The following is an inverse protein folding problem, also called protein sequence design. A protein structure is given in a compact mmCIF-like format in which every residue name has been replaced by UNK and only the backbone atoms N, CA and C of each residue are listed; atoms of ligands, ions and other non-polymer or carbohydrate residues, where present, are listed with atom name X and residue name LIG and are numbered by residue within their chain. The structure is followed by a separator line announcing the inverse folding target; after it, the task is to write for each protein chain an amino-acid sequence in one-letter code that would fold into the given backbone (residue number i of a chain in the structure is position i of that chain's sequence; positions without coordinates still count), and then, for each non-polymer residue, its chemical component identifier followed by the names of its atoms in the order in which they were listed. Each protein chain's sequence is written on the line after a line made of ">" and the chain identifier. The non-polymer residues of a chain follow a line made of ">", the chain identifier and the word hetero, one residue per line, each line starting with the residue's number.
data_IF_783042918845
#
_entry.id   IF_783042918845
#
_cell.length_a   1.000
_cell.length_b   1.000
_cell.length_c   1.000
_cell.angle_alpha   90.00
_cell.angle_beta   90.00
_cell.angle_gamma   90.00
#
_symmetry.space_group_name_H-M   'P 1'
#
loop_
_entity.id
_entity.type
_entity.pdbx_description
1 polymer ?
#
# COMPACT_ATOMS: atom_id res chain seq x y z
N UNK A 1 -12.54 -10.79 -2.32
CA UNK A 1 -13.96 -9.21 -2.55
C UNK A 1 -13.15 -8.41 -1.76
N UNK A 2 -12.47 -8.46 -0.21
CA UNK A 2 -11.64 -7.56 0.26
C UNK A 2 -10.29 -7.17 -0.69
N UNK A 3 -10.01 -7.53 -1.38
CA UNK A 3 -8.56 -7.29 -2.13
C UNK A 3 -9.20 -5.59 -3.03
N UNK A 4 -10.15 -5.95 -3.70
CA UNK A 4 -10.53 -5.37 -5.00
C UNK A 4 -11.12 -4.07 -3.86
N UNK A 5 -11.84 -3.71 -2.91
CA UNK A 5 -12.47 -3.24 -2.05
C UNK A 5 -10.90 -2.04 -1.81
N UNK A 6 -9.89 -2.76 -0.99
CA UNK A 6 -8.96 -2.15 -0.99
C UNK A 6 -7.97 -1.44 -2.19
N UNK A 7 -7.69 -2.36 -3.40
CA UNK A 7 -7.68 -1.73 -4.36
C UNK A 7 -8.54 -0.51 -4.52
N UNK A 8 -9.70 -0.37 -4.54
CA UNK A 8 -10.44 1.01 -5.45
C UNK A 8 -10.05 1.86 -4.20
N UNK A 9 -10.00 1.53 -2.80
CA UNK A 9 -9.85 2.55 -1.63
C UNK A 9 -8.74 3.57 -1.64
N UNK A 10 -7.18 2.83 -2.49
CA UNK A 10 -6.18 3.61 -2.64
C UNK A 10 -5.78 4.10 -3.52
N UNK A 11 -6.59 3.46 -4.87
CA UNK A 11 -7.07 4.32 -6.01
C UNK A 11 -8.14 5.70 -6.21
N UNK A 12 -8.26 5.54 -5.64
CA UNK A 12 -9.58 6.70 -4.99
C UNK A 12 -8.88 8.08 -4.06
N UNK A 13 -8.01 7.23 -3.34
CA UNK A 13 -6.94 8.50 -2.71
C UNK A 13 -6.43 8.94 -3.41
N UNK A 14 -5.62 8.27 -4.21
CA UNK A 14 -4.72 8.53 -5.19
C UNK A 14 -5.29 9.59 -5.86
N UNK A 15 -6.53 9.60 -6.54
CA UNK A 15 -7.26 10.65 -7.09
C UNK A 15 -7.95 11.38 -6.73
N UNK A 16 -7.84 11.67 -5.38
CA UNK A 16 -8.23 12.54 -4.61
C UNK A 16 -7.56 14.02 -4.85
N UNK A 17 -6.28 13.73 -5.10
CA UNK A 17 -4.96 15.22 -6.17
C UNK A 17 -5.97 15.65 -6.60
N UNK A 18 -6.63 15.60 -7.73
CA UNK A 18 -7.27 15.89 -9.03
C UNK A 18 -8.10 16.97 -8.51
N UNK A 19 -8.75 16.74 -7.28
CA UNK A 19 -9.47 17.48 -6.71
C UNK A 19 -9.17 18.79 -5.77
N UNK A 20 -8.24 18.18 -4.90
CA UNK A 20 -7.35 18.85 -3.98
C UNK A 20 -6.03 17.88 -3.57
N UNK A 21 -4.83 18.63 -3.78
CA UNK A 21 -3.56 17.97 -4.03
C UNK A 21 -2.86 17.94 -2.24
N UNK A 22 -3.46 18.68 -1.42
CA UNK A 22 -3.04 18.41 -0.01
C UNK A 22 -3.75 17.15 0.48
N UNK A 23 -4.91 16.34 -0.10
CA UNK A 23 -4.97 15.08 0.45
C UNK A 23 -4.44 14.36 0.26
N UNK A 24 -3.54 14.39 -0.72
CA UNK A 24 -2.41 13.00 -0.61
C UNK A 24 -1.75 13.28 0.38
N UNK A 25 -1.35 14.77 0.80
CA UNK A 25 -0.18 14.45 2.07
C UNK A 25 -0.98 13.91 3.44
N UNK A 26 -2.42 14.76 3.34
CA UNK A 26 -3.10 14.17 4.46
C UNK A 26 -3.48 12.21 4.39
N UNK A 27 -3.52 11.73 3.17
CA UNK A 27 -3.95 10.24 2.73
C UNK A 27 -2.21 9.28 3.58
N UNK A 28 -1.54 9.65 3.08
CA UNK A 28 0.26 9.68 3.02
C UNK A 28 0.10 10.03 4.67
N UNK A 29 0.30 10.59 5.13
CA UNK A 29 -0.04 11.09 6.89
C UNK A 29 -0.68 9.84 7.59
N UNK A 30 -1.67 9.76 7.10
CA UNK A 30 -2.62 8.57 7.76
C UNK A 30 -2.54 6.87 7.47
N UNK A 31 -2.00 6.80 6.17
CA UNK A 31 -1.23 5.74 6.37
C UNK A 31 -0.13 5.21 6.92
N UNK A 32 1.23 6.62 7.00
CA UNK A 32 2.32 6.24 7.65
C UNK A 32 1.63 5.81 9.20
N UNK A 33 0.78 6.29 9.45
CA UNK A 33 0.46 6.32 11.28
C UNK A 33 -0.54 4.92 11.11
N UNK A 34 -0.93 4.20 10.31
CA UNK A 34 -1.46 3.17 10.16
C UNK A 34 -0.58 1.70 10.45
N UNK A 35 0.65 2.03 9.36
CA UNK A 35 1.45 1.36 9.41
C UNK A 35 2.26 1.55 10.54
N UNK A 36 2.44 2.17 11.33
CA UNK A 36 3.61 2.48 12.37
C UNK A 36 2.24 1.77 13.64
N UNK A 37 1.27 1.55 13.56
CA UNK A 37 0.27 1.21 14.81
C UNK A 37 0.63 -0.34 14.14
N UNK A 38 0.57 -0.84 13.02
CA UNK A 38 0.27 -2.53 12.70
C UNK A 38 1.46 -3.01 13.30
N UNK A 39 2.96 -2.13 13.20
CA UNK A 39 4.50 -2.87 13.40
C UNK A 39 4.55 -2.87 14.86
N UNK A 40 3.77 -1.63 15.83
CA UNK A 40 3.83 -1.92 17.06
C UNK A 40 2.73 -3.05 17.72
N UNK A 41 1.35 -3.78 16.77
CA UNK A 41 0.61 -4.27 17.11
C UNK A 41 1.60 -6.00 17.01
N UNK A 42 2.60 -6.20 15.89
CA UNK A 42 3.21 -6.96 15.59
C UNK A 42 4.20 -6.89 17.08
N UNK A 43 4.88 -5.96 17.27
CA UNK A 43 5.76 -6.48 18.05
C UNK A 43 5.19 -7.29 19.61
N UNK A 44 4.46 -6.06 19.69
CA UNK A 44 3.27 -6.72 20.88
C UNK A 44 2.84 -8.19 21.14
N UNK A 45 2.44 -8.70 19.89
CA UNK A 45 2.45 -10.08 19.76
C UNK A 45 3.22 -10.96 19.69
N UNK A 46 4.76 -10.26 19.15
CA UNK A 46 6.10 -11.55 19.18
C UNK A 46 6.02 -11.51 20.67
N UNK A 47 6.13 -10.29 21.32
CA UNK A 47 6.13 -10.49 22.95
C UNK A 47 5.67 -11.06 23.81
N UNK A 48 3.90 -11.20 23.48
CA UNK A 48 3.21 -12.27 24.09
C UNK A 48 3.41 -13.21 24.09
N UNK A 49 3.73 -13.76 22.49
CA UNK A 49 4.19 -15.26 22.08
C UNK A 49 5.55 -15.74 23.11
N UNK A 50 6.72 -14.93 23.09
CA UNK A 50 7.83 -15.20 23.32
C UNK A 50 7.65 -15.27 25.20
N UNK A 51 6.70 -14.88 25.72
CA UNK A 51 5.70 -14.80 27.33
C UNK A 51 5.38 -16.26 27.49
N UNK A 52 4.76 -16.77 26.15
CA UNK A 52 3.87 -18.17 26.21
C UNK A 52 4.81 -18.91 26.05
N UNK A 53 6.05 -18.72 25.52
CA UNK A 53 7.36 -19.80 24.91
C UNK A 53 6.50 -20.60 24.13
N UNK A 54 5.80 -20.11 23.35
CA UNK A 54 5.39 -20.78 22.02
C UNK A 54 5.96 -20.07 20.55
N UNK A 55 7.30 -20.59 20.33
CA UNK A 55 8.61 -20.70 19.22
C UNK A 55 7.48 -20.79 18.08
N UNK A 56 6.80 -21.55 17.28
CA UNK A 56 5.83 -22.03 16.37
C UNK A 56 4.75 -20.56 16.10
N UNK A 57 3.98 -19.83 17.08
CA UNK A 57 3.43 -18.40 17.34
C UNK A 57 4.29 -17.65 16.59
N UNK A 58 5.53 -17.04 16.78
CA UNK A 58 6.31 -16.38 16.72
C UNK A 58 6.80 -16.55 15.02
N UNK A 59 7.24 -17.56 14.53
CA UNK A 59 7.45 -17.43 13.13
C UNK A 59 6.09 -17.43 12.34
N UNK A 60 4.50 -17.74 13.07
CA UNK A 60 3.40 -17.63 11.87
C UNK A 60 3.14 -16.34 11.72
N UNK A 61 3.79 -15.65 12.78
CA UNK A 61 2.85 -14.30 13.24
C UNK A 61 4.11 -13.33 12.38
N UNK A 62 5.18 -13.94 11.97
CA UNK A 62 6.30 -13.08 11.16
C UNK A 62 5.49 -13.57 9.38
N UNK A 63 5.62 -14.53 9.71
CA UNK A 63 4.86 -14.81 7.70
C UNK A 63 3.49 -14.34 7.86
N UNK A 64 3.05 -13.65 8.25
CA UNK A 64 1.42 -13.21 7.72
C UNK A 64 1.90 -11.73 7.51
N UNK A 65 3.02 -11.25 8.82
CA UNK A 65 3.39 -9.58 8.80
C UNK A 65 3.55 -9.40 7.83
N UNK A 66 4.75 -10.65 6.68
CA UNK A 66 5.81 -10.40 5.66
C UNK A 66 3.80 -10.64 4.78
N UNK A 67 3.52 -10.87 4.36
CA UNK A 67 2.28 -11.49 3.11
C UNK A 67 1.64 -9.75 3.45
N UNK A 68 1.25 -10.21 4.55
CA UNK A 68 0.66 -8.50 4.56
C UNK A 68 1.07 -7.17 4.53
N UNK A 69 2.47 -6.98 4.37
CA UNK A 69 3.13 -6.14 4.37
C UNK A 69 3.75 -5.75 2.82
N UNK A 70 3.72 -7.12 2.38
CA UNK A 70 3.68 -6.84 0.54
C UNK A 70 2.92 -6.70 -0.12
N UNK A 71 1.58 -7.10 0.45
CA UNK A 71 -0.25 -7.11 0.11
C UNK A 71 -0.50 -5.44 0.20
N UNK A 72 0.19 -4.37 1.17
CA UNK A 72 0.18 -3.25 1.96
C UNK A 72 0.85 -2.43 0.87
N UNK A 73 1.96 -2.73 0.45
CA UNK A 73 2.78 -2.16 -0.54
C UNK A 73 2.60 -2.03 -1.73
N UNK A 74 1.75 -3.61 -2.09
CA UNK A 74 1.19 -3.28 -3.66
C UNK A 74 -0.03 -2.18 -4.02
N UNK A 75 -0.53 -2.17 -2.90
CA UNK A 75 -2.04 -1.29 -3.05
C UNK A 75 -1.36 0.31 -2.38
N UNK A 76 -0.38 0.43 -1.88
CA UNK A 76 0.01 1.74 -1.53
C UNK A 76 0.58 2.36 -3.08
N UNK A 77 1.14 0.92 -4.05
CA UNK A 77 2.08 1.46 -5.39
C UNK A 77 0.42 2.29 -6.02
N UNK A 78 -0.74 1.40 -6.26
CA UNK A 78 -1.51 1.63 -6.71
C UNK A 78 -2.06 2.90 -6.43
N UNK A 79 -2.13 3.29 -5.11
CA UNK A 79 -2.29 5.09 -4.50
C UNK A 79 -1.18 6.02 -5.42
N UNK A 80 0.29 5.66 -5.35
CA UNK A 80 0.59 6.63 -6.01
C UNK A 80 1.10 6.81 -7.77
N UNK A 81 0.51 5.58 -8.38
CA UNK A 81 0.83 5.90 -9.32
C UNK A 81 -1.11 6.43 -10.01
N UNK A 82 -2.18 6.38 -8.77
CA UNK A 82 -3.38 7.41 -9.42
C UNK A 82 -2.95 8.75 -8.42
N UNK A 83 -2.43 8.89 -7.51
CA UNK A 83 -1.53 10.25 -7.28
C UNK A 83 -0.89 11.26 -8.09
N UNK A 84 0.09 10.45 -8.84
CA UNK A 84 0.69 11.08 -9.85
C UNK A 84 -0.12 11.40 -11.06
N UNK A 85 -0.82 10.72 -11.70
CA UNK A 85 -1.80 10.28 -12.86
C UNK A 85 -2.83 11.74 -12.68
N UNK A 86 -3.60 12.28 -11.56
CA UNK A 86 -4.16 12.96 -11.26
C UNK A 86 -3.59 14.49 -10.60
N UNK A 87 -2.24 14.49 -10.56
CA UNK A 87 -1.23 15.64 -10.71
C UNK A 87 -1.20 16.24 -11.63
N UNK A 88 -0.71 15.43 -12.91
CA UNK A 88 -0.68 15.25 -14.80
C UNK A 88 -1.76 15.61 -15.20
N UNK A 89 -2.86 15.55 -14.86
CA UNK A 89 -4.73 15.67 -15.68
C UNK A 89 -4.66 17.04 -15.15
N UNK A 90 -4.89 17.16 -13.82
CA UNK A 90 -4.86 18.71 -13.28
C UNK A 90 -4.22 19.65 -14.15
N UNK A 91 -3.00 19.21 -14.25
CA UNK A 91 -2.21 19.85 -14.83
C UNK A 91 -1.85 20.32 -16.42
N UNK A 92 -2.90 19.73 -16.91
CA UNK A 92 -2.98 19.03 -18.12
C UNK A 92 -1.51 19.04 -19.11
N UNK A 93 -1.13 17.86 -18.20
CA UNK A 93 0.63 17.75 -19.15
C UNK A 93 0.30 16.01 -18.66
N UNK A 94 -0.03 15.46 -19.48
CA UNK A 94 -0.04 13.82 -19.54
C UNK A 94 0.60 14.10 -20.98
N UNK A 95 1.19 13.03 -20.96
CA UNK A 95 2.24 12.46 -22.00
C UNK A 95 1.61 10.55 -22.40
N UNK A 96 1.41 10.25 -22.98
CA UNK A 96 0.89 8.73 -23.56
C UNK A 96 2.26 7.45 -23.03
N UNK A 97 3.62 8.32 -23.02
CA UNK A 97 4.54 7.75 -22.54
C UNK A 97 4.65 7.47 -21.16
N UNK A 98 4.42 8.53 -20.37
CA UNK A 98 4.40 8.32 -19.22
C UNK A 98 3.23 7.43 -18.25
N UNK A 99 1.91 7.31 -18.89
CA UNK A 99 0.41 6.58 -18.81
C UNK A 99 1.08 4.52 -19.16
N UNK A 100 1.99 4.83 -20.32
CA UNK A 100 2.36 3.33 -20.50
C UNK A 100 3.36 2.84 -19.82
N UNK A 101 4.50 3.58 -19.10
CA UNK A 101 5.61 3.60 -17.74
C UNK A 101 4.93 3.56 -16.70
N UNK A 102 3.42 4.13 -16.52
CA UNK A 102 2.54 3.23 -15.04
C UNK A 102 1.62 2.13 -14.96
N UNK A 103 1.63 1.70 -16.61
CA UNK A 103 1.18 0.40 -16.64
C UNK A 103 1.93 -0.88 -16.32
N UNK A 104 2.92 0.03 -17.26
CA UNK A 104 4.42 -0.95 -16.78
C UNK A 104 5.14 -1.29 -15.70
N UNK A 105 4.88 -0.30 -14.96
CA UNK A 105 5.16 -0.04 -13.16
C UNK A 105 4.01 -0.99 -12.46
N UNK A 106 2.96 -0.76 -12.54
CA UNK A 106 1.45 -1.44 -12.16
C UNK A 106 1.67 -3.49 -13.12
N UNK A 107 2.24 -3.08 -13.64
CA UNK A 107 2.25 -4.90 -14.59
C UNK A 107 3.44 -5.13 -13.38
N UNK A 108 4.66 -4.96 -13.32
CA UNK A 108 5.66 -5.49 -12.60
C UNK A 108 5.83 -5.46 -10.86
N UNK A 109 4.42 -4.89 -10.58
CA UNK A 109 4.04 -5.02 -9.01
C UNK A 109 3.29 -6.15 -8.93
N UNK A 110 1.83 -6.58 -10.33
CA UNK A 110 1.08 -7.63 -9.86
C UNK A 110 2.21 -8.75 -10.54
N UNK A 111 3.13 -8.33 -11.04
CA UNK A 111 4.15 -9.72 -11.07
C UNK A 111 5.05 -10.10 -9.83
N UNK A 112 5.29 -8.96 -9.45
CA UNK A 112 6.73 -9.50 -8.46
C UNK A 112 5.32 -9.92 -7.17
N UNK A 113 4.13 -9.53 -6.91
CA UNK A 113 3.03 -10.18 -6.20
C UNK A 113 2.57 -12.13 -6.26
N UNK A 114 2.93 -12.53 -7.57
CA UNK A 114 2.53 -13.71 -8.24
C UNK A 114 3.61 -14.64 -8.10
N UNK A 115 5.25 -14.47 -7.73
CA UNK A 115 6.39 -14.98 -7.47
C UNK A 115 6.53 -15.35 -5.46
N UNK A 116 5.61 -14.65 -4.91
CA UNK A 116 5.78 -14.79 -3.40
C UNK A 116 4.35 -15.41 -2.67
#
# INVERSE_FOLDING_TARGET
>A
MEEVVWVVLYALLGLAAFFAPWYVHYAKELLDVLDALSYALLLLNIFACVLSLETAGITEAIDTFLEDSFNGLAYYSIYLICANISRYLRLGRISLRKILAYFMLLYLVLLLRMYW
#
